data_IF_690661227387
#
_entry.id   IF_690661227387
#
_cell.length_a   1.000
_cell.length_b   1.000
_cell.length_c   1.000
_cell.angle_alpha   90.00
_cell.angle_beta   90.00
_cell.angle_gamma   90.00
#
_symmetry.space_group_name_H-M   'P 1'
#
loop_
_entity.id
_entity.type
_entity.pdbx_description
1 polymer ?
#
# COMPACT_ATOMS: atom_id res chain seq x y z
N UNK A 1 -10.23 -10.16 3.65
CA UNK A 1 -11.29 -10.53 2.36
C UNK A 1 -12.22 -11.46 2.51
N UNK A 2 -12.58 -11.63 3.76
CA UNK A 2 -13.76 -12.37 3.87
C UNK A 2 -15.29 -11.22 5.13
N UNK A 3 -14.43 -10.92 5.68
CA UNK A 3 -15.28 -9.75 6.24
C UNK A 3 -15.19 -8.58 5.48
N UNK A 4 -14.73 -8.14 4.90
CA UNK A 4 -14.59 -7.23 3.63
C UNK A 4 -15.80 -7.52 3.22
N UNK A 5 -15.67 -8.62 2.41
CA UNK A 5 -16.89 -9.42 0.97
C UNK A 5 -18.69 -9.98 2.03
N UNK A 6 -17.92 -9.51 3.44
CA UNK A 6 -19.60 -9.78 4.08
C UNK A 6 -20.53 -8.98 3.87
N UNK A 7 -21.66 -9.73 3.24
CA UNK A 7 -22.74 -8.77 2.83
C UNK A 7 -22.62 -7.80 1.85
N UNK A 8 -21.47 -8.06 0.72
CA UNK A 8 -20.82 -7.21 -0.32
C UNK A 8 -20.84 -7.68 -1.22
N UNK A 9 -20.53 -9.00 -1.01
CA UNK A 9 -20.69 -10.14 -2.43
C UNK A 9 -22.00 -10.11 -3.15
N UNK A 10 -22.02 -9.93 -4.57
CA UNK A 10 -23.86 -9.88 -5.35
C UNK A 10 -23.44 -11.13 -5.46
N UNK A 11 -22.74 -12.88 -5.33
CA UNK A 11 -22.94 -13.76 -5.73
C UNK A 11 -21.55 -14.63 -4.61
N UNK A 12 -22.47 -15.94 -5.03
CA UNK A 12 -22.09 -17.19 -3.64
C UNK A 12 -20.56 -16.99 -4.73
N UNK A 13 -19.47 -17.21 -3.94
CA UNK A 13 -18.46 -17.43 -3.72
C UNK A 13 -17.53 -18.61 -3.13
N UNK A 14 -16.54 -19.06 -4.17
CA UNK A 14 -15.29 -20.11 -3.47
C UNK A 14 -14.10 -19.41 -3.14
N UNK A 15 -13.60 -19.50 -2.47
CA UNK A 15 -12.26 -18.88 -2.18
C UNK A 15 -11.02 -19.85 -2.84
N UNK A 16 -10.06 -19.27 -3.35
CA UNK A 16 -9.24 -20.23 -3.84
C UNK A 16 -8.04 -19.81 -3.59
N UNK A 17 -7.00 -20.59 -3.47
CA UNK A 17 -5.72 -20.91 -2.85
C UNK A 17 -4.58 -21.38 -3.56
N UNK A 18 -3.37 -20.44 -3.77
CA UNK A 18 -2.20 -21.38 -4.28
C UNK A 18 -1.66 -22.93 -4.06
N UNK A 19 -1.50 -23.38 -4.84
CA UNK A 19 -0.42 -24.51 -4.70
C UNK A 19 0.41 -24.50 -3.66
N UNK A 20 0.93 -25.38 -2.71
CA UNK A 20 2.12 -25.54 -2.18
C UNK A 20 3.12 -25.75 -3.34
N UNK A 21 4.10 -25.30 -2.86
CA UNK A 21 5.69 -25.09 -3.74
C UNK A 21 5.63 -24.75 -5.16
N UNK A 22 4.40 -23.79 -5.40
CA UNK A 22 4.18 -23.52 -7.19
C UNK A 22 4.94 -21.99 -7.45
N UNK A 23 5.83 -21.65 -6.49
CA UNK A 23 6.73 -20.34 -6.76
C UNK A 23 7.83 -21.05 -7.98
N UNK A 24 8.62 -19.71 -8.61
CA UNK A 24 9.50 -19.84 -9.01
C UNK A 24 11.05 -19.20 -8.77
N UNK A 25 10.50 -17.92 -7.62
CA UNK A 25 10.99 -17.24 -6.42
C UNK A 25 10.11 -17.10 -5.39
N UNK A 26 11.09 -17.32 -4.09
CA UNK A 26 10.24 -16.45 -2.85
C UNK A 26 11.57 -15.58 -2.67
N UNK A 27 10.72 -14.20 -2.42
CA UNK A 27 11.31 -12.85 -1.78
C UNK A 27 10.55 -12.59 0.03
N UNK A 28 11.43 -13.02 0.76
CA UNK A 28 11.26 -12.52 2.55
C UNK A 28 11.13 -11.00 2.82
N UNK A 29 10.64 -10.98 3.48
CA UNK A 29 10.54 -9.33 3.91
C UNK A 29 10.38 -9.01 5.56
N UNK A 30 11.54 -8.62 6.15
CA UNK A 30 10.85 -8.32 7.39
C UNK A 30 10.93 -6.74 7.39
N UNK A 31 9.25 -6.28 7.76
CA UNK A 31 8.73 -5.14 8.27
C UNK A 31 8.46 -4.39 9.26
N UNK A 32 9.33 -4.75 10.63
CA UNK A 32 9.12 -4.71 11.81
C UNK A 32 9.96 -3.19 12.00
N UNK A 33 10.78 -2.85 11.21
CA UNK A 33 11.66 -1.49 11.30
C UNK A 33 11.02 -1.07 10.09
N UNK A 34 10.48 -0.88 8.70
CA UNK A 34 10.12 -0.57 7.54
C UNK A 34 9.72 0.99 7.94
N UNK A 35 10.49 2.02 7.36
CA UNK A 35 10.10 3.75 7.61
C UNK A 35 9.33 3.92 6.53
N UNK A 36 8.42 4.99 6.54
CA UNK A 36 7.47 5.77 5.45
C UNK A 36 8.79 5.89 4.39
N UNK A 37 8.30 5.23 3.07
CA UNK A 37 9.04 4.94 1.60
C UNK A 37 8.61 5.71 1.14
N UNK A 38 8.97 6.90 0.49
CA UNK A 38 8.62 7.84 -0.69
C UNK A 38 9.71 7.68 -2.48
N UNK A 39 8.55 7.21 -3.40
CA UNK A 39 9.16 6.79 -4.51
C UNK A 39 9.81 8.57 -5.29
N UNK A 40 10.57 8.52 -5.36
CA UNK A 40 11.05 9.61 -5.87
C UNK A 40 11.69 9.78 -8.14
N UNK A 41 11.61 10.54 -8.11
CA UNK A 41 11.17 10.77 -9.65
C UNK A 41 12.97 10.26 -10.29
N UNK A 42 12.67 9.57 -11.10
CA UNK A 42 11.39 9.51 -12.72
C UNK A 42 10.81 8.14 -12.50
N UNK A 43 11.12 7.10 -11.59
CA UNK A 43 10.83 6.35 -11.63
C UNK A 43 9.97 5.22 -10.26
N UNK A 44 9.07 4.44 -10.57
CA UNK A 44 8.59 4.17 -9.56
C UNK A 44 9.14 3.22 -8.66
N UNK A 45 10.12 2.95 -8.96
CA UNK A 45 11.23 1.95 -8.18
C UNK A 45 12.48 2.73 -7.90
N UNK A 46 12.14 3.83 -7.71
CA UNK A 46 13.40 4.41 -7.16
C UNK A 46 12.83 5.33 -5.71
N UNK A 47 12.97 4.21 -4.55
CA UNK A 47 12.50 4.30 -3.87
C UNK A 47 13.21 4.70 -3.03
N UNK A 48 13.26 5.93 -1.83
CA UNK A 48 14.10 6.12 -0.52
C UNK A 48 13.33 6.51 0.48
N UNK A 49 13.74 6.47 1.78
CA UNK A 49 13.19 6.73 3.34
C UNK A 49 13.01 8.23 2.88
N UNK A 50 11.74 8.20 3.73
CA UNK A 50 11.17 9.69 3.88
C UNK A 50 11.62 10.29 4.86
N UNK A 51 12.72 9.93 5.91
CA UNK A 51 13.64 10.63 6.73
C UNK A 51 14.91 11.12 6.25
N UNK A 52 15.39 10.68 4.61
CA UNK A 52 16.39 11.28 3.65
C UNK A 52 15.65 12.44 2.90
N UNK A 53 14.24 12.66 2.90
CA UNK A 53 13.64 13.78 2.57
C UNK A 53 13.29 14.81 3.17
N UNK A 54 13.73 14.86 4.71
CA UNK A 54 13.06 15.77 5.40
C UNK A 54 13.30 17.12 4.80
N UNK A 55 12.59 18.01 4.93
CA UNK A 55 12.83 19.66 4.97
C UNK A 55 12.95 19.70 3.35
N UNK A 56 13.23 18.80 2.60
CA UNK A 56 13.03 19.70 0.71
C UNK A 56 11.39 20.07 0.97
N UNK A 57 11.37 21.46 0.33
CA UNK A 57 10.40 22.04 0.25
C UNK A 57 9.31 21.44 -0.93
N UNK A 58 7.65 21.60 -0.26
CA UNK A 58 7.04 21.24 -1.49
C UNK A 58 5.61 21.66 -1.30
N UNK A 59 5.69 22.10 -2.83
CA UNK A 59 4.42 23.38 -3.09
C UNK A 59 3.31 22.95 -3.39
N UNK A 60 2.68 21.20 -3.27
CA UNK A 60 1.77 21.21 -3.66
C UNK A 60 1.98 19.74 -3.10
N UNK A 61 0.86 19.12 -2.70
CA UNK A 61 0.14 17.74 -1.81
C UNK A 61 -1.10 17.20 -2.39
N UNK A 62 -1.59 16.87 -3.12
CA UNK A 62 -2.60 15.81 -3.41
C UNK A 62 -2.62 14.19 -2.95
N UNK A 63 -3.61 14.16 -1.99
CA UNK A 63 -3.92 13.25 -1.34
C UNK A 63 -5.60 12.11 -2.25
N UNK A 64 -5.12 11.11 -2.03
CA UNK A 64 -6.10 10.19 -3.24
C UNK A 64 -5.90 9.87 -4.71
N UNK A 65 -6.28 8.98 -4.68
CA UNK A 65 -6.24 8.45 -6.12
C UNK A 65 -6.95 7.10 -6.38
N UNK A 66 -6.50 6.03 -7.34
CA UNK A 66 -7.23 4.93 -7.31
C UNK A 66 -6.10 3.60 -6.02
N UNK A 67 -5.03 4.28 -5.96
CA UNK A 67 -4.58 3.62 -5.12
C UNK A 67 -4.83 3.60 -3.15
N UNK A 68 -5.53 5.12 -3.27
CA UNK A 68 -5.28 5.12 -1.98
C UNK A 68 -5.85 6.48 -2.18
N UNK A 69 -7.21 6.63 -0.80
CA UNK A 69 -8.32 7.90 -0.90
C UNK A 69 -9.73 6.78 -0.86
N UNK A 70 -9.98 5.77 0.04
CA UNK A 70 -10.72 5.30 0.98
C UNK A 70 -10.55 6.15 2.04
N UNK A 71 -12.35 5.63 2.66
CA UNK A 71 -12.03 6.45 3.94
C UNK A 71 -11.62 6.51 4.86
N UNK A 72 -10.66 5.15 5.08
CA UNK A 72 -9.86 5.37 6.48
C UNK A 72 -8.39 5.73 5.98
N UNK A 73 -8.12 5.91 4.28
CA UNK A 73 -6.66 6.75 4.16
C UNK A 73 -7.26 7.97 4.23
N UNK A 74 -8.21 8.35 3.84
CA UNK A 74 -9.12 10.19 4.30
C UNK A 74 -8.49 10.49 5.74
N UNK A 75 -9.33 9.55 6.67
CA UNK A 75 -8.95 9.53 8.19
C UNK A 75 -8.03 9.48 8.54
N UNK A 76 -7.33 8.91 8.07
CA UNK A 76 -5.58 8.68 8.66
C UNK A 76 -4.65 10.25 8.29
N UNK A 77 -4.84 10.56 6.98
CA UNK A 77 -4.56 11.97 6.79
C UNK A 77 -5.06 13.20 7.60
N UNK A 78 -6.00 12.89 7.72
CA UNK A 78 -7.23 14.01 8.65
C UNK A 78 -6.26 14.08 10.24
N UNK A 79 -6.02 12.91 10.86
CA UNK A 79 -5.36 12.74 12.05
C UNK A 79 -3.89 13.20 12.28
N UNK A 80 -3.59 13.62 10.96
CA UNK A 80 -2.14 14.40 11.05
C UNK A 80 -2.23 15.39 11.68
#
# INVERSE_FOLDING_TARGET
TEQFLAGRARQAYQPVYSDPESYDQTIEYDISDLEPQVAVPFRVDNVRAGSELAGLPVDQVFIGTCTNGRLEDLEAAARI
#
